data_IF_267984915159
#
_entry.id   IF_267984915159
#
_cell.length_a   1.000
_cell.length_b   1.000
_cell.length_c   1.000
_cell.angle_alpha   90.00
_cell.angle_beta   90.00
_cell.angle_gamma   90.00
#
_symmetry.space_group_name_H-M   'P 1'
#
loop_
_entity.id
_entity.type
_entity.pdbx_description
1 polymer ?
#
# COMPACT_ATOMS: atom_id res chain seq x y z
N UNK A 1 17.68 -25.87 24.61
CA UNK A 1 17.96 -24.58 24.24
C UNK A 1 18.63 -23.69 23.63
N UNK A 2 20.02 -23.92 22.93
CA UNK A 2 20.96 -23.40 22.03
C UNK A 2 20.52 -24.20 20.87
N UNK A 3 19.62 -25.14 20.13
CA UNK A 3 18.92 -25.37 18.94
C UNK A 3 17.95 -24.94 18.37
N UNK A 4 17.27 -24.20 19.50
CA UNK A 4 15.96 -23.66 19.27
C UNK A 4 15.71 -21.99 18.58
N UNK A 5 17.11 -21.37 19.48
CA UNK A 5 17.68 -20.11 18.78
C UNK A 5 17.44 -20.11 17.45
N UNK A 6 18.40 -20.89 17.07
CA UNK A 6 18.34 -21.34 15.51
C UNK A 6 17.76 -21.12 14.53
N UNK A 7 16.28 -21.71 14.55
CA UNK A 7 14.71 -22.25 13.63
C UNK A 7 14.58 -21.21 13.63
N UNK A 8 14.45 -19.88 14.95
CA UNK A 8 13.86 -18.43 14.58
C UNK A 8 14.44 -17.41 13.66
N UNK A 9 15.42 -17.32 13.01
CA UNK A 9 16.47 -16.72 12.64
C UNK A 9 16.21 -16.82 11.51
N UNK A 10 15.60 -17.67 11.17
CA UNK A 10 15.50 -18.55 9.28
C UNK A 10 14.18 -17.57 9.03
N UNK A 11 13.18 -17.22 9.70
CA UNK A 11 11.91 -17.20 9.38
C UNK A 11 12.06 -15.20 9.07
N UNK A 12 13.01 -14.52 8.50
CA UNK A 12 13.00 -13.18 8.54
C UNK A 12 13.68 -12.67 7.08
N UNK A 13 13.38 -13.90 6.24
CA UNK A 13 13.50 -13.66 5.26
C UNK A 13 12.69 -12.77 4.14
N UNK A 14 12.96 -11.48 3.86
CA UNK A 14 11.80 -10.40 3.22
C UNK A 14 11.31 -11.01 1.96
N UNK A 15 10.04 -11.28 2.03
CA UNK A 15 9.80 -12.21 0.88
C UNK A 15 9.55 -10.85 -0.40
N UNK A 16 10.17 -10.70 -1.35
CA UNK A 16 10.54 -10.16 -2.28
C UNK A 16 9.82 -10.90 -3.35
N UNK A 17 8.33 -10.08 -3.34
CA UNK A 17 6.61 -10.47 -3.69
C UNK A 17 6.93 -9.59 -5.03
N UNK A 18 7.95 -8.55 -5.43
CA UNK A 18 7.64 -7.25 -6.25
C UNK A 18 8.07 -8.26 -7.65
N UNK A 19 7.02 -7.70 -8.52
CA UNK A 19 7.34 -8.20 -10.11
C UNK A 19 7.70 -7.73 -10.80
N UNK A 20 9.49 -8.19 -10.79
CA UNK A 20 10.76 -7.54 -12.33
C UNK A 20 9.28 -7.60 -13.65
N UNK A 21 9.78 -6.50 -14.46
CA UNK A 21 9.14 -6.17 -15.42
C UNK A 21 10.38 -7.25 -16.53
N UNK A 22 9.97 -8.01 -18.01
CA UNK A 22 11.15 -8.33 -18.60
C UNK A 22 12.00 -7.02 -19.01
N UNK A 23 12.01 -5.90 -18.72
CA UNK A 23 12.64 -4.72 -18.94
C UNK A 23 13.84 -4.59 -17.41
N UNK A 24 13.61 -5.55 -16.64
CA UNK A 24 14.10 -5.26 -15.69
C UNK A 24 14.02 -4.67 -14.63
N UNK A 25 13.01 -4.03 -14.61
CA UNK A 25 12.39 -2.80 -13.75
C UNK A 25 11.48 -3.06 -12.77
N UNK A 26 11.23 -2.98 -11.32
CA UNK A 26 9.63 -3.00 -10.80
C UNK A 26 9.11 -2.34 -11.14
N UNK A 27 7.72 -2.87 -11.16
CA UNK A 27 6.62 -2.09 -11.31
C UNK A 27 6.55 -1.54 -10.52
N UNK A 28 6.16 0.34 -10.19
CA UNK A 28 5.89 0.91 -9.28
C UNK A 28 4.69 1.37 -9.45
N UNK A 29 3.82 1.06 -8.29
CA UNK A 29 2.43 1.13 -8.20
C UNK A 29 1.96 1.73 -6.91
N UNK A 30 1.59 3.17 -7.06
CA UNK A 30 1.11 3.85 -6.28
C UNK A 30 -0.21 4.77 -6.36
N UNK A 31 -0.82 5.31 -5.95
CA UNK A 31 -2.07 6.06 -6.01
C UNK A 31 -1.29 7.43 -6.65
N UNK A 32 -2.26 8.04 -6.94
CA UNK A 32 -2.30 9.93 -7.03
C UNK A 32 -3.36 10.37 -6.17
N UNK A 33 -3.44 11.24 -5.48
CA UNK A 33 -4.38 12.53 -4.88
C UNK A 33 -4.82 13.57 -5.97
N UNK A 34 -6.09 14.45 -5.22
CA UNK A 34 -6.45 15.34 -5.93
C UNK A 34 -5.28 16.40 -6.58
N UNK A 35 -4.52 15.96 -6.01
CA UNK A 35 -3.02 17.79 -6.40
C UNK A 35 -2.46 16.37 -7.33
N UNK A 36 -2.35 15.62 -7.76
CA UNK A 36 -1.57 14.45 -8.25
C UNK A 36 -0.13 14.07 -7.60
N UNK A 37 -0.23 14.21 -6.30
CA UNK A 37 0.75 13.57 -5.38
C UNK A 37 0.74 12.23 -5.33
N UNK A 38 2.29 11.94 -5.25
CA UNK A 38 2.02 10.26 -4.77
C UNK A 38 1.28 10.19 -3.40
N UNK A 39 1.26 8.54 -3.63
CA UNK A 39 0.83 8.18 -2.01
C UNK A 39 1.34 6.44 -2.40
N UNK A 40 1.84 5.95 -1.64
CA UNK A 40 2.74 4.75 -1.55
C UNK A 40 1.29 3.82 -0.95
N UNK A 41 1.05 2.72 -1.42
CA UNK A 41 0.37 1.61 -1.00
C UNK A 41 0.40 1.48 0.49
N UNK A 42 -1.04 1.27 1.43
CA UNK A 42 -1.30 1.61 2.40
C UNK A 42 -1.35 2.65 3.25
N UNK A 43 -0.77 4.08 2.40
CA UNK A 43 -0.76 5.07 2.94
C UNK A 43 -2.68 5.38 2.98
N UNK A 44 -2.86 6.28 3.99
CA UNK A 44 -4.62 6.61 4.15
C UNK A 44 -4.59 7.89 4.12
N UNK A 45 -5.56 8.49 3.00
CA UNK A 45 -5.53 10.12 2.77
C UNK A 45 -7.24 10.28 3.61
N UNK A 46 -7.68 11.42 3.76
CA UNK A 46 -8.97 12.21 3.36
C UNK A 46 -9.29 12.60 2.42
N UNK A 47 -9.77 12.01 1.83
CA UNK A 47 -10.82 12.25 0.73
C UNK A 47 -12.20 12.77 0.42
N UNK A 48 -12.13 14.69 -0.34
CA UNK A 48 -13.31 14.65 -1.04
C UNK A 48 -13.44 14.33 -2.20
N UNK A 49 -14.42 13.39 -2.76
CA UNK A 49 -15.19 12.65 -3.93
C UNK A 49 -16.43 12.91 -3.94
N UNK A 50 -17.29 14.00 -5.01
CA UNK A 50 -18.54 13.76 -5.06
C UNK A 50 -19.66 14.44 -3.87
N UNK A 51 -18.96 15.32 -3.40
CA UNK A 51 -19.54 16.21 -2.27
C UNK A 51 -19.26 15.27 -0.70
N UNK A 52 -18.84 13.96 -0.74
CA UNK A 52 -18.65 13.23 0.47
C UNK A 52 -17.22 13.31 0.90
N UNK A 53 -16.54 13.21 2.08
CA UNK A 53 -15.66 13.18 2.92
C UNK A 53 -15.46 11.43 3.37
N UNK A 54 -14.20 10.90 2.97
CA UNK A 54 -14.32 10.13 3.61
C UNK A 54 -12.85 9.96 3.82
N UNK A 55 -12.73 8.66 4.73
CA UNK A 55 -10.67 7.72 4.92
C UNK A 55 -10.86 7.11 3.64
N UNK A 56 -9.55 6.98 2.97
CA UNK A 56 -9.73 5.83 2.02
C UNK A 56 -8.41 5.43 2.26
N UNK A 57 -7.41 4.52 2.16
CA UNK A 57 -6.33 3.83 1.45
C UNK A 57 -5.97 3.49 1.04
N UNK A 58 -4.61 3.61 -0.11
CA UNK A 58 -4.04 3.16 -1.18
C UNK A 58 -4.37 1.65 -0.58
N UNK A 59 -4.73 0.64 -1.88
CA UNK A 59 -4.38 -0.18 -1.94
C UNK A 59 -4.34 -1.02 -3.34
N UNK A 60 -3.83 -2.05 -3.41
CA UNK A 60 -4.18 -3.27 -4.52
C UNK A 60 -5.33 -4.11 -5.14
N UNK A 61 -5.92 -3.74 -6.22
CA UNK A 61 -6.97 -4.29 -6.16
C UNK A 61 -6.44 -5.30 -7.62
N UNK A 62 -6.31 -6.65 -7.78
CA UNK A 62 -6.49 -7.29 -9.38
C UNK A 62 -5.38 -6.03 -9.95
N UNK A 63 -4.39 -5.85 -9.62
CA UNK A 63 -2.66 -5.47 -9.50
C UNK A 63 -2.67 -4.40 -10.46
N UNK A 64 -3.95 -3.06 -10.11
CA UNK A 64 -4.13 -1.85 -10.21
C UNK A 64 -4.37 -1.05 -8.66
N UNK A 65 -3.40 0.26 -8.66
CA UNK A 65 -3.52 0.95 -7.43
C UNK A 65 -4.88 1.53 -7.61
N UNK A 66 -5.80 1.27 -6.33
CA UNK A 66 -7.03 1.78 -6.23
C UNK A 66 -7.70 2.34 -5.06
N UNK A 67 -8.20 3.48 -4.95
CA UNK A 67 -8.29 4.18 -3.32
C UNK A 67 -9.56 3.29 -2.90
N UNK A 68 -9.49 2.90 -1.63
CA UNK A 68 -10.81 2.03 -1.10
C UNK A 68 -10.75 2.48 0.31
N UNK A 69 -12.55 2.82 0.19
CA UNK A 69 -12.90 3.52 1.57
C UNK A 69 -12.83 2.48 2.84
N UNK A 70 -12.06 3.35 3.94
CA UNK A 70 -11.95 2.14 5.25
C UNK A 70 -12.87 2.45 6.11
N UNK A 71 -13.71 2.92 5.80
CA UNK A 71 -15.58 3.04 6.51
C UNK A 71 -15.25 4.47 7.78
N UNK A 72 -13.85 4.53 8.58
CA UNK A 72 -12.88 5.67 9.02
C UNK A 72 -13.57 7.15 8.76
N UNK A 73 -13.97 7.80 9.98
CA UNK A 73 -14.56 9.23 9.17
C UNK A 73 -13.03 10.32 9.78
N UNK A 74 -13.20 10.92 9.00
CA UNK A 74 -12.00 11.87 9.04
C UNK A 74 -12.58 13.67 8.44
N UNK A 75 -11.32 14.21 8.32
CA UNK A 75 -11.76 16.07 8.22
C UNK A 75 -10.65 15.97 7.04
N UNK A 76 -10.78 17.03 6.28
CA UNK A 76 -10.18 17.58 5.38
C UNK A 76 -9.09 18.58 6.21
N UNK A 77 -7.61 18.91 6.10
CA UNK A 77 -6.76 19.17 6.80
C UNK A 77 -6.39 20.20 5.38
#
# INVERSE_FOLDING_TARGET
MKKLALVFAFCAAPLAADVTSPSGKTVDCFCTDKSGARVELGEQRCMSVGGRVYMAKCEMALNVPFWRETGQSCVLG
#
